data_IF_548736862940
#
_entry.id   IF_548736862940
#
_cell.length_a   1.000
_cell.length_b   1.000
_cell.length_c   1.000
_cell.angle_alpha   90.00
_cell.angle_beta   90.00
_cell.angle_gamma   90.00
#
_symmetry.space_group_name_H-M   'P 1'
#
loop_
_entity.id
_entity.type
_entity.pdbx_description
1 polymer ?
#
# COMPACT_ATOMS: atom_id res chain seq x y z
N UNK A 1 -4.01 -11.99 -29.85
CA UNK A 1 -4.29 -10.63 -29.57
C UNK A 1 -4.61 -11.65 -27.92
N UNK A 2 -3.46 -12.03 -27.41
CA UNK A 2 -3.51 -12.64 -26.40
C UNK A 2 -3.64 -12.28 -25.36
N UNK A 3 -5.47 -12.02 -24.83
CA UNK A 3 -5.55 -11.35 -23.76
C UNK A 3 -4.74 -11.98 -22.09
N UNK A 4 -3.71 -11.24 -21.97
CA UNK A 4 -3.21 -11.32 -20.52
C UNK A 4 -4.20 -11.27 -19.32
N UNK A 5 -4.64 -12.47 -19.15
CA UNK A 5 -5.53 -12.11 -17.47
C UNK A 5 -4.66 -12.10 -17.17
N UNK A 6 -4.72 -10.65 -15.84
CA UNK A 6 -4.21 -10.07 -14.87
C UNK A 6 -4.83 -11.16 -13.95
N UNK A 7 -4.16 -12.08 -13.83
CA UNK A 7 -4.23 -13.19 -12.06
C UNK A 7 -4.05 -12.29 -10.99
N UNK A 8 -5.35 -11.71 -10.88
CA UNK A 8 -5.51 -10.69 -9.67
C UNK A 8 -4.80 -11.89 -8.52
N UNK A 9 -3.58 -11.62 -8.66
CA UNK A 9 -2.78 -12.54 -7.03
C UNK A 9 -3.12 -11.53 -6.22
N UNK A 10 -4.30 -12.58 -5.47
CA UNK A 10 -4.66 -11.94 -4.09
C UNK A 10 -3.62 -12.13 -2.77
N UNK A 11 -2.66 -12.57 -3.35
CA UNK A 11 -1.82 -13.04 -2.21
C UNK A 11 -0.63 -11.25 -2.12
N UNK A 12 -0.68 -11.12 -3.17
CA UNK A 12 0.38 -9.87 -2.97
C UNK A 12 -0.29 -8.16 -2.35
N UNK A 13 -1.11 -8.26 -1.65
CA UNK A 13 -1.84 -7.30 -1.01
C UNK A 13 -1.28 -6.89 0.41
N UNK A 14 0.28 -6.97 -0.10
CA UNK A 14 1.22 -6.63 1.42
C UNK A 14 1.18 -5.00 0.96
N UNK A 15 0.56 -3.84 2.37
CA UNK A 15 1.19 -2.79 1.89
C UNK A 15 2.58 -2.40 2.31
N UNK A 16 3.67 -2.12 1.53
CA UNK A 16 4.74 -1.49 1.88
C UNK A 16 5.06 0.01 2.51
N UNK A 17 5.52 -0.09 3.39
CA UNK A 17 5.77 0.92 4.22
C UNK A 17 7.25 1.48 3.78
N UNK A 18 7.82 2.41 3.59
CA UNK A 18 8.89 3.34 2.95
C UNK A 18 9.29 4.49 3.70
N UNK A 19 10.32 4.74 3.49
CA UNK A 19 11.28 5.71 3.80
C UNK A 19 11.49 6.85 2.18
N UNK A 20 10.28 8.27 1.99
CA UNK A 20 10.84 9.06 0.56
C UNK A 20 12.19 9.48 0.89
N UNK A 21 12.25 9.57 -0.29
CA UNK A 21 13.82 10.86 -0.37
C UNK A 21 13.68 12.27 0.71
N UNK A 22 12.40 12.73 1.05
CA UNK A 22 12.47 14.00 1.71
C UNK A 22 12.49 13.51 3.19
N UNK A 23 12.74 12.17 3.82
CA UNK A 23 12.99 11.89 4.85
C UNK A 23 11.83 11.38 5.35
N UNK A 24 10.48 11.50 4.97
CA UNK A 24 8.97 11.12 5.59
C UNK A 24 8.81 10.15 5.22
N UNK A 25 8.12 9.42 5.94
CA UNK A 25 7.63 7.74 5.55
C UNK A 25 6.35 7.88 5.00
N UNK A 26 5.67 7.15 4.01
CA UNK A 26 4.69 6.99 3.45
C UNK A 26 4.69 4.75 2.95
N UNK A 27 3.64 4.87 2.91
CA UNK A 27 2.71 3.23 2.69
C UNK A 27 2.47 3.27 0.67
N UNK A 28 2.58 1.97 0.58
CA UNK A 28 1.88 1.95 -1.11
C UNK A 28 1.35 0.75 -1.44
N UNK A 29 0.61 0.24 -1.60
CA UNK A 29 0.32 -0.86 -2.37
C UNK A 29 -0.12 -1.42 -3.43
N UNK A 30 0.13 -2.11 -4.23
CA UNK A 30 0.04 -2.29 -5.49
C UNK A 30 -1.99 -3.06 -5.88
N UNK A 31 -2.91 -3.36 -4.64
CA UNK A 31 -4.12 -3.39 -4.67
C UNK A 31 -4.66 -1.54 -5.37
N UNK A 32 -4.37 -1.69 -6.32
CA UNK A 32 -5.47 -0.28 -6.60
C UNK A 32 -4.71 0.68 -6.85
N UNK A 33 -3.15 0.96 -6.44
CA UNK A 33 -2.68 2.46 -6.45
C UNK A 33 -2.74 2.80 -5.35
N UNK A 34 -3.22 2.35 -4.15
CA UNK A 34 -3.54 2.76 -2.81
C UNK A 34 -1.96 3.45 -2.30
N UNK A 35 -1.77 4.59 -2.16
CA UNK A 35 -0.70 5.41 -1.27
C UNK A 35 -1.14 6.33 -0.37
N UNK A 36 -0.43 6.22 0.70
CA UNK A 36 -0.31 7.09 1.99
C UNK A 36 -0.37 8.86 1.41
N UNK A 37 -2.01 9.60 0.83
CA UNK A 37 -1.62 10.89 0.64
C UNK A 37 -1.58 12.01 1.65
N UNK A 38 -1.13 11.90 2.99
CA UNK A 38 -1.40 12.52 3.82
C UNK A 38 0.39 13.02 4.63
N UNK A 39 0.82 13.78 4.02
CA UNK A 39 2.16 14.15 3.73
C UNK A 39 2.37 14.66 5.26
N UNK A 40 3.81 13.94 6.12
CA UNK A 40 4.16 14.48 7.37
C UNK A 40 3.79 13.29 8.51
N UNK A 41 3.36 12.54 8.28
CA UNK A 41 2.84 11.22 8.89
C UNK A 41 4.26 10.31 9.88
N UNK A 42 4.33 10.28 10.95
CA UNK A 42 5.43 9.52 11.67
C UNK A 42 5.39 7.74 10.98
N UNK A 43 6.73 7.31 11.17
CA UNK A 43 6.54 5.99 10.92
C UNK A 43 5.56 4.95 11.70
N UNK A 44 4.71 4.73 12.60
CA UNK A 44 3.98 4.83 13.33
C UNK A 44 2.52 4.84 12.36
N UNK A 45 2.00 6.16 12.32
CA UNK A 45 1.03 6.17 11.55
C UNK A 45 0.87 5.68 10.40
N UNK A 46 2.14 5.61 9.65
CA UNK A 46 1.66 4.97 8.26
C UNK A 46 1.78 3.76 8.37
N UNK A 47 2.53 3.17 9.25
CA UNK A 47 1.86 1.51 9.21
C UNK A 47 0.88 1.68 9.71
N UNK A 48 0.08 2.12 11.17
CA UNK A 48 -0.77 1.88 11.19
C UNK A 48 -1.76 2.14 10.01
N UNK A 49 -1.91 3.04 9.00
CA UNK A 49 -3.05 3.65 7.80
C UNK A 49 -2.77 2.42 6.90
N UNK A 50 -1.49 1.47 6.82
CA UNK A 50 -1.02 0.54 5.95
C UNK A 50 -1.63 -0.77 6.35
N UNK A 51 -1.73 -1.07 7.79
CA UNK A 51 -2.18 -2.55 8.24
C UNK A 51 -4.18 -2.03 8.32
N UNK A 52 -4.77 -0.77 8.57
CA UNK A 52 -5.82 -0.42 8.10
C UNK A 52 -6.32 -0.79 6.80
N UNK A 53 -5.68 -0.40 5.82
CA UNK A 53 -6.10 -0.81 4.41
C UNK A 53 -5.70 -2.23 3.82
N UNK A 54 -5.05 -3.24 4.60
CA UNK A 54 -4.49 -4.52 4.49
C UNK A 54 -5.87 -5.32 4.82
N UNK A 55 -6.83 -5.08 6.46
CA UNK A 55 -7.91 -4.88 6.80
C UNK A 55 -9.63 -5.32 5.92
N UNK A 56 -9.07 -4.21 5.32
CA UNK A 56 -10.58 -3.53 4.60
C UNK A 56 -10.01 -4.07 2.97
N UNK A 57 -9.06 -4.99 2.77
CA UNK A 57 -9.23 -5.51 1.82
C UNK A 57 -9.14 -7.20 1.30
N UNK A 58 -8.90 -7.54 2.86
CA UNK A 58 -9.26 -9.21 3.03
C UNK A 58 -10.49 -8.95 4.49
N UNK A 59 -11.30 -9.54 4.39
CA UNK A 59 -12.74 -9.83 4.84
C UNK A 59 -12.71 -11.15 5.30
#
# INVERSE_FOLDING_TARGET
MTRHHHHHDLAHHHPTVHRTRLGQWAWTCTCGGASCRTARLTWHQVMVEALLHSMTIAP
#
